data_IF_990879464156
#
_entry.id   IF_990879464156
#
_cell.length_a   1.000
_cell.length_b   1.000
_cell.length_c   1.000
_cell.angle_alpha   90.00
_cell.angle_beta   90.00
_cell.angle_gamma   90.00
#
_symmetry.space_group_name_H-M   'P 1'
#
loop_
_entity.id
_entity.type
_entity.pdbx_description
1 polymer ?
#
# COMPACT_ATOMS: atom_id res chain seq x y z
N UNK A 1 -27.44 -38.93 14.53
CA UNK A 1 -26.41 -37.84 14.46
C UNK A 1 -25.34 -37.70 13.42
N UNK A 2 -25.42 -36.77 12.54
CA UNK A 2 -24.23 -36.96 11.50
C UNK A 2 -24.20 -35.15 11.66
N UNK A 3 -23.35 -34.68 11.87
CA UNK A 3 -23.03 -33.26 11.79
C UNK A 3 -21.44 -33.17 10.55
N UNK A 4 -22.39 -33.23 9.60
CA UNK A 4 -21.60 -32.95 8.43
C UNK A 4 -20.94 -31.37 8.36
N UNK A 5 -19.92 -31.17 8.94
CA UNK A 5 -19.31 -29.81 9.38
C UNK A 5 -19.27 -29.63 7.52
N UNK A 6 -20.06 -28.66 6.89
CA UNK A 6 -19.40 -27.83 5.50
C UNK A 6 -18.39 -26.97 6.31
N UNK A 7 -17.01 -27.45 5.84
CA UNK A 7 -16.05 -26.84 5.87
C UNK A 7 -16.50 -25.12 5.45
N UNK A 8 -16.89 -24.06 5.67
CA UNK A 8 -17.21 -22.80 4.97
C UNK A 8 -15.34 -22.78 4.28
N UNK A 9 -15.68 -22.90 3.05
CA UNK A 9 -14.49 -22.10 2.48
C UNK A 9 -14.42 -20.98 2.17
N UNK A 10 -13.66 -20.26 3.03
CA UNK A 10 -13.28 -18.93 3.15
C UNK A 10 -13.04 -18.46 1.90
N UNK A 11 -13.45 -17.79 0.95
CA UNK A 11 -13.50 -16.92 -0.49
C UNK A 11 -12.11 -16.47 -0.18
N UNK A 12 -11.04 -16.93 -0.84
CA UNK A 12 -9.42 -16.57 -0.76
C UNK A 12 -9.70 -15.08 -1.43
N UNK A 13 -8.86 -14.37 -0.57
CA UNK A 13 -8.58 -12.67 -0.49
C UNK A 13 -7.87 -12.54 -1.81
N UNK A 14 -7.39 -11.37 -2.49
CA UNK A 14 -6.30 -11.26 -3.21
C UNK A 14 -5.01 -11.43 -2.10
N UNK A 15 -4.94 -10.75 -0.87
CA UNK A 15 -3.49 -11.25 -0.12
C UNK A 15 -3.46 -12.59 -0.08
N UNK A 16 -4.56 -13.80 0.01
CA UNK A 16 -3.97 -15.11 0.33
C UNK A 16 -3.75 -15.90 -0.91
N UNK A 17 -4.73 -15.09 -2.30
CA UNK A 17 -3.91 -15.27 -3.89
C UNK A 17 -2.53 -15.11 -3.82
N UNK A 18 -2.25 -14.03 -3.52
CA UNK A 18 -0.39 -13.39 -3.72
C UNK A 18 0.16 -14.55 -3.11
N UNK A 19 0.06 -14.67 -1.75
CA UNK A 19 0.89 -15.56 -1.30
C UNK A 19 0.52 -17.24 -1.68
N UNK A 20 -0.48 -18.12 -2.40
CA UNK A 20 -0.38 -19.16 -2.51
C UNK A 20 0.12 -18.58 -4.32
N UNK A 21 0.12 -17.90 -5.36
CA UNK A 21 0.77 -17.79 -6.27
C UNK A 21 2.68 -17.33 -5.92
N UNK A 22 2.82 -17.04 -5.03
CA UNK A 22 4.47 -16.85 -4.60
C UNK A 22 4.62 -17.58 -3.88
N UNK A 23 4.32 -18.80 -3.44
CA UNK A 23 4.40 -20.10 -2.27
C UNK A 23 5.16 -19.10 -1.11
N UNK A 24 4.39 -18.17 -0.65
CA UNK A 24 4.44 -17.39 0.71
C UNK A 24 3.44 -18.52 1.78
N UNK A 25 4.40 -18.58 3.23
CA UNK A 25 3.52 -18.71 4.36
C UNK A 25 1.83 -18.32 4.39
N UNK A 26 0.73 -19.26 4.18
CA UNK A 26 -0.30 -18.47 4.14
C UNK A 26 -0.63 -17.81 5.57
N UNK A 27 -0.21 -17.81 6.85
CA UNK A 27 -0.27 -17.42 7.70
C UNK A 27 0.48 -15.86 8.02
N UNK A 28 0.96 -15.66 6.71
CA UNK A 28 1.49 -14.46 6.52
C UNK A 28 3.14 -14.18 7.05
N UNK A 29 3.75 -15.00 7.99
CA UNK A 29 5.31 -15.45 8.31
C UNK A 29 6.54 -14.38 7.21
N UNK A 30 5.74 -14.59 6.20
CA UNK A 30 7.07 -14.62 4.94
C UNK A 30 6.39 -12.58 4.85
N UNK A 31 5.26 -11.98 4.66
CA UNK A 31 4.85 -10.68 4.63
C UNK A 31 5.58 -9.61 4.78
N UNK A 32 6.72 -9.45 6.04
CA UNK A 32 7.47 -8.42 5.88
C UNK A 32 9.03 -9.23 5.83
N UNK A 33 9.08 -9.87 5.20
CA UNK A 33 10.38 -10.63 4.91
C UNK A 33 11.16 -9.94 3.54
N UNK A 34 12.01 -10.02 2.81
CA UNK A 34 12.83 -9.11 1.90
C UNK A 34 13.87 -9.78 1.18
N UNK A 35 13.22 -10.80 0.43
CA UNK A 35 13.83 -11.90 -0.11
C UNK A 35 14.61 -11.90 -1.23
N UNK A 36 14.23 -10.61 -1.95
CA UNK A 36 14.98 -10.22 -3.51
C UNK A 36 16.33 -9.21 -3.01
N UNK A 37 16.85 -9.10 -1.91
CA UNK A 37 17.34 -8.01 -1.33
C UNK A 37 17.49 -6.63 -1.35
N UNK A 38 16.42 -6.26 -2.06
CA UNK A 38 15.87 -4.66 -2.74
C UNK A 38 15.26 -3.92 -1.45
N UNK A 39 15.24 -4.72 -0.22
CA UNK A 39 14.56 -3.78 1.10
C UNK A 39 13.17 -3.92 0.79
N UNK A 40 12.60 -4.25 0.17
CA UNK A 40 11.25 -4.46 -0.12
C UNK A 40 10.16 -5.44 0.60
N UNK A 41 9.48 -5.30 1.41
CA UNK A 41 9.06 -6.47 2.04
C UNK A 41 7.64 -6.89 0.74
N UNK A 42 7.07 -8.14 0.99
CA UNK A 42 6.50 -8.84 0.37
C UNK A 42 5.32 -8.51 0.64
N UNK A 43 4.53 -8.25 1.55
CA UNK A 43 3.35 -7.31 1.53
C UNK A 43 3.08 -5.77 1.02
N UNK A 44 4.52 -5.44 1.09
CA UNK A 44 4.56 -3.80 0.53
C UNK A 44 4.69 -4.05 -1.11
N UNK A 45 5.12 -5.48 -1.63
CA UNK A 45 4.90 -5.37 -2.81
C UNK A 45 4.15 -5.67 -3.73
N UNK A 46 2.83 -6.45 -2.87
CA UNK A 46 1.93 -6.79 -3.15
C UNK A 46 0.85 -5.63 -2.93
N UNK A 47 1.17 -5.00 -2.04
CA UNK A 47 -0.01 -3.57 -1.51
C UNK A 47 0.35 -2.51 -2.75
N UNK A 48 1.51 -2.28 -3.21
CA UNK A 48 2.14 -1.11 -4.72
C UNK A 48 1.81 -1.42 -5.43
N UNK A 49 1.49 -3.22 -6.01
CA UNK A 49 1.25 -3.81 -7.25
C UNK A 49 3.01 -3.85 -7.95
N UNK A 50 3.92 -4.26 -7.01
CA UNK A 50 5.02 -3.80 -7.84
C UNK A 50 5.54 -5.41 -7.90
N UNK A 51 4.64 -6.04 -8.01
CA UNK A 51 4.73 -7.59 -8.89
C UNK A 51 3.33 -7.56 -9.88
N UNK A 52 4.20 -7.81 -11.11
CA UNK A 52 3.10 -8.56 -12.24
C UNK A 52 3.62 -7.43 -14.01
N UNK A 53 2.53 -8.12 -14.76
CA UNK A 53 2.31 -7.02 -15.95
C UNK A 53 1.95 -6.11 -16.44
N UNK A 54 1.45 -5.20 -15.68
CA UNK A 54 0.67 -3.91 -15.81
C UNK A 54 1.33 -2.73 -16.13
N UNK A 55 0.85 -1.69 -16.28
CA UNK A 55 1.01 -0.07 -16.91
C UNK A 55 1.99 0.23 -15.38
N UNK A 56 3.23 0.08 -15.45
CA UNK A 56 4.03 0.98 -14.57
C UNK A 56 4.61 -0.31 -13.82
N UNK A 57 4.28 -1.54 -13.52
CA UNK A 57 5.34 -2.76 -12.92
C UNK A 57 6.32 -3.21 -12.82
N UNK A 58 7.34 -4.01 -11.91
CA UNK A 58 8.47 -4.75 -12.27
C UNK A 58 7.76 -5.91 -12.44
N UNK A 59 7.46 -7.08 -13.62
CA UNK A 59 7.12 -8.13 -13.90
C UNK A 59 7.60 -9.71 -12.71
N UNK A 60 8.61 -8.96 -12.52
CA UNK A 60 9.69 -10.01 -11.63
C UNK A 60 10.10 -9.59 -10.05
N UNK A 61 10.10 -10.70 -8.80
CA UNK A 61 10.20 -10.09 -7.87
C UNK A 61 11.58 -9.43 -7.37
N UNK A 62 12.59 -10.32 -8.51
CA UNK A 62 14.09 -9.94 -7.89
C UNK A 62 14.11 -8.18 -8.52
N UNK A 63 13.19 -7.72 -9.73
CA UNK A 63 13.28 -6.59 -10.43
C UNK A 63 12.55 -5.31 -10.08
N UNK A 64 13.10 -4.30 -8.86
CA UNK A 64 12.44 -3.41 -8.29
C UNK A 64 11.58 -2.49 -9.06
N UNK A 65 10.59 -2.34 -9.33
CA UNK A 65 10.43 -0.82 -9.53
C UNK A 65 10.38 0.37 -8.57
N UNK A 66 11.79 0.69 -9.05
CA UNK A 66 12.35 1.65 -7.58
C UNK A 66 12.49 3.08 -8.52
N UNK A 67 11.08 3.26 -9.11
CA UNK A 67 11.15 4.67 -9.37
C UNK A 67 9.94 5.52 -8.73
N UNK A 68 10.23 6.45 -7.96
CA UNK A 68 8.82 7.19 -7.38
C UNK A 68 7.78 7.60 -8.26
N UNK A 69 6.69 7.65 -7.98
CA UNK A 69 5.50 7.78 -8.88
C UNK A 69 5.15 9.19 -9.22
N UNK A 70 5.00 9.22 -10.50
CA UNK A 70 4.97 10.86 -11.14
C UNK A 70 3.27 11.37 -10.79
N UNK A 71 3.42 12.75 -10.36
CA UNK A 71 2.00 12.90 -9.71
C UNK A 71 0.70 12.46 -10.05
N UNK A 72 0.74 12.36 -11.03
CA UNK A 72 -0.39 11.67 -13.04
C UNK A 72 0.00 10.39 -13.24
N UNK A 73 1.03 9.92 -12.45
CA UNK A 73 1.45 8.32 -12.98
C UNK A 73 0.49 7.32 -12.82
N UNK A 74 0.86 6.03 -13.00
CA UNK A 74 -0.23 4.74 -12.63
C UNK A 74 0.87 4.13 -11.79
N UNK A 75 2.06 4.02 -11.31
CA UNK A 75 2.83 3.04 -10.68
C UNK A 75 4.28 3.65 -10.42
N UNK A 76 4.92 2.95 -9.14
CA UNK A 76 6.08 3.06 -8.79
C UNK A 76 6.19 3.76 -7.32
N UNK A 77 6.92 3.74 -6.77
CA UNK A 77 7.29 4.02 -5.59
C UNK A 77 6.18 5.30 -4.77
N UNK A 78 5.69 5.53 -3.62
CA UNK A 78 4.92 6.44 -3.02
C UNK A 78 5.74 7.88 -3.34
N UNK A 79 4.76 8.76 -3.67
CA UNK A 79 5.42 10.38 -3.83
C UNK A 79 5.00 10.71 -2.84
N UNK A 80 5.74 11.91 -1.96
CA UNK A 80 5.38 12.68 -1.01
C UNK A 80 6.49 14.36 -1.44
N UNK A 81 5.37 15.05 -1.43
CA UNK A 81 5.78 16.20 -1.84
C UNK A 81 4.91 17.67 -1.48
N UNK A 82 5.58 18.25 -1.17
CA UNK A 82 4.97 19.48 -0.93
C UNK A 82 3.87 20.49 -1.98
N UNK A 83 2.94 20.56 -1.75
CA UNK A 83 2.07 21.50 -2.52
C UNK A 83 1.64 22.99 -3.07
N UNK A 84 1.50 23.87 -4.09
CA UNK A 84 1.31 25.03 -3.97
C UNK A 84 0.93 25.81 -2.67
N UNK A 85 0.30 25.22 -1.48
CA UNK A 85 -0.09 25.60 -0.51
C UNK A 85 0.62 25.50 0.76
N UNK A 86 1.85 24.75 0.21
CA UNK A 86 2.69 24.95 1.64
C UNK A 86 2.57 23.38 2.39
N UNK A 87 1.33 22.19 1.90
CA UNK A 87 1.04 21.30 2.31
C UNK A 87 1.63 19.79 2.08
N UNK A 88 2.09 19.43 3.07
CA UNK A 88 2.42 17.97 2.67
C UNK A 88 1.43 16.85 2.17
N UNK A 89 1.85 16.40 0.80
CA UNK A 89 0.88 15.56 0.12
C UNK A 89 2.01 14.32 -0.12
N UNK A 90 0.81 12.62 -0.34
CA UNK A 90 1.31 11.26 0.08
C UNK A 90 0.47 10.92 -0.84
N UNK A 91 0.98 10.56 -2.10
CA UNK A 91 0.31 9.91 -3.81
C UNK A 91 1.30 8.71 -3.89
N UNK A 92 -0.06 7.79 -3.65
CA UNK A 92 0.25 6.25 -4.20
C UNK A 92 -0.58 5.41 -4.67
N UNK A 93 -0.18 4.05 -5.42
CA UNK A 93 -0.82 3.65 -5.80
C UNK A 93 -1.63 2.72 -4.33
N UNK A 94 -3.04 2.08 -4.93
CA UNK A 94 -3.76 1.20 -3.43
C UNK A 94 -4.80 0.14 -4.31
N UNK A 95 -4.40 -1.11 -3.91
CA UNK A 95 -5.48 -1.81 -4.30
C UNK A 95 -6.77 -1.35 -3.94
N UNK A 96 -8.14 -1.40 -4.81
CA UNK A 96 -9.73 -1.05 -4.27
C UNK A 96 -9.98 -1.83 -3.50
N UNK A 97 -10.69 -1.27 -2.28
CA UNK A 97 -11.73 -2.22 -1.75
C UNK A 97 -12.68 -3.06 -1.83
N UNK A 98 -13.45 -2.17 -3.06
CA UNK A 98 -14.48 -2.92 -3.60
C UNK A 98 -13.54 -4.14 -4.92
N UNK A 99 -12.59 -3.86 -5.12
CA UNK A 99 -12.18 -4.90 -5.85
C UNK A 99 -12.23 -6.40 -5.13
N UNK A 100 -12.43 -7.25 -6.43
CA UNK A 100 -12.89 -8.43 -6.60
C UNK A 100 -11.88 -9.82 -7.06
N UNK A 101 -11.35 -10.90 -6.00
CA UNK A 101 -11.52 -10.95 -4.79
C UNK A 101 -10.82 -9.14 -4.13
N UNK A 102 -11.27 -8.78 -2.88
CA UNK A 102 -11.36 -8.41 -1.70
C UNK A 102 -9.89 -8.04 -1.64
N UNK A 103 -9.23 -7.29 -1.57
CA UNK A 103 -7.30 -7.02 -1.30
C UNK A 103 -6.75 -7.79 -0.33
N UNK A 104 -7.70 -7.61 1.13
CA UNK A 104 -7.34 -8.33 2.09
C UNK A 104 -5.87 -7.65 2.92
N UNK A 105 -6.30 -6.28 2.72
CA UNK A 105 -4.98 -5.23 3.30
C UNK A 105 -6.20 -3.70 3.49
N UNK A 106 -5.55 -3.13 4.20
CA UNK A 106 -5.73 -1.44 4.52
C UNK A 106 -4.47 -0.66 4.45
N UNK A 107 -4.76 0.71 3.87
CA UNK A 107 -4.13 1.42 3.75
C UNK A 107 -4.24 2.77 4.84
N UNK A 108 -3.22 3.44 5.46
CA UNK A 108 -3.04 4.28 6.73
C UNK A 108 -2.14 5.41 6.61
N UNK A 109 -2.49 6.40 6.03
CA UNK A 109 -1.55 7.81 6.18
C UNK A 109 -1.49 8.30 7.06
N UNK A 110 -0.33 8.23 7.81
CA UNK A 110 -0.41 8.94 9.30
C UNK A 110 1.12 9.91 8.82
N UNK A 111 0.98 10.92 9.99
CA UNK A 111 2.15 12.10 9.79
C UNK A 111 2.93 12.38 11.25
N UNK A 112 3.93 12.75 10.60
CA UNK A 112 4.38 13.57 12.29
C UNK A 112 5.63 14.63 12.28
N UNK A 113 5.81 15.26 13.02
CA UNK A 113 6.82 16.29 12.95
C UNK A 113 8.44 15.69 13.34
N UNK A 114 8.55 14.99 14.01
CA UNK A 114 9.35 13.90 14.48
C UNK A 114 10.05 12.65 14.56
N UNK A 115 10.81 12.59 13.72
CA UNK A 115 10.78 10.54 12.83
C UNK A 115 12.04 10.31 14.21
N UNK A 116 12.22 11.36 14.98
CA UNK A 116 13.81 10.69 16.22
C UNK A 116 12.99 10.17 17.24
N UNK A 117 12.17 10.08 17.74
CA UNK A 117 11.12 9.41 18.40
C UNK A 117 10.59 8.32 18.75
N UNK A 118 10.29 7.60 19.66
CA UNK A 118 9.82 6.18 20.01
C UNK A 118 7.82 6.70 19.66
N UNK A 119 7.45 5.54 18.17
CA UNK A 119 6.75 5.60 17.34
C UNK A 119 5.74 6.97 17.30
N UNK A 120 5.74 7.79 16.46
CA UNK A 120 5.95 9.28 16.34
C UNK A 120 4.36 9.80 15.31
N UNK A 121 3.90 8.54 15.03
CA UNK A 121 3.11 8.29 13.53
C UNK A 121 1.79 8.27 13.97
N UNK A 122 0.90 9.51 13.84
CA UNK A 122 -0.47 9.28 13.85
C UNK A 122 -1.40 9.96 12.38
N UNK A 123 -2.56 9.47 12.29
CA UNK A 123 -3.58 9.24 11.43
C UNK A 123 -3.96 11.37 11.88
N UNK A 124 -3.81 12.11 10.82
CA UNK A 124 -4.39 13.27 10.52
C UNK A 124 -5.78 13.25 10.62
N UNK A 125 -7.03 13.30 11.17
CA UNK A 125 -8.28 13.46 10.88
C UNK A 125 -8.61 15.03 10.16
N UNK A 126 -8.01 15.74 9.99
CA UNK A 126 -8.09 17.09 9.46
C UNK A 126 -7.54 16.99 7.80
N UNK A 127 -6.63 15.76 7.79
CA UNK A 127 -6.08 15.39 5.99
C UNK A 127 -7.25 14.90 5.35
N UNK A 128 -7.14 15.45 4.09
CA UNK A 128 -8.13 15.05 2.84
C UNK A 128 -7.65 13.97 2.17
N UNK A 129 -8.52 12.68 1.46
CA UNK A 129 -8.06 11.99 0.70
C UNK A 129 -8.86 12.08 -0.70
N UNK A 130 -8.33 12.17 -1.75
CA UNK A 130 -8.87 11.63 -3.27
C UNK A 130 -8.12 10.76 -3.69
N UNK A 131 -9.26 10.30 -5.31
CA UNK A 131 -8.86 8.50 -5.44
C UNK A 131 -9.12 9.15 -6.48
N UNK A 132 -8.49 8.62 -7.69
CA UNK A 132 -8.50 8.26 -9.24
C UNK A 132 -8.33 6.68 -9.57
N UNK A 133 -9.75 6.46 -9.92
CA UNK A 133 -9.69 5.16 -10.68
C UNK A 133 -8.61 5.21 -11.53
N UNK A 134 -7.83 3.81 -11.33
CA UNK A 134 -6.92 3.69 -12.61
C UNK A 134 -7.06 2.49 -13.68
N UNK A 135 -7.97 1.47 -12.47
CA UNK A 135 -8.73 0.08 -13.26
C UNK A 135 -9.91 -0.13 -12.50
N UNK A 136 -10.34 -1.71 -12.87
CA UNK A 136 -10.91 -2.45 -11.83
C UNK A 136 -10.65 -2.87 -10.60
N UNK A 137 -9.03 -3.48 -10.18
CA UNK A 137 -8.17 -3.28 -9.16
C UNK A 137 -7.24 -2.19 -8.40
N UNK A 138 -7.00 -1.39 -9.34
CA UNK A 138 -6.48 -0.27 -8.74
C UNK A 138 -6.80 1.18 -8.64
N UNK A 139 -6.45 1.82 -7.74
CA UNK A 139 -7.05 3.69 -7.59
C UNK A 139 -5.34 4.48 -7.02
N UNK A 140 -4.97 5.51 -8.15
CA UNK A 140 -4.12 6.77 -7.44
C UNK A 140 -4.93 7.23 -6.30
N UNK A 141 -4.22 7.57 -4.91
CA UNK A 141 -4.70 8.16 -3.93
C UNK A 141 -3.56 9.06 -3.81
N UNK A 142 -4.03 10.62 -3.61
CA UNK A 142 -3.43 11.71 -2.55
C UNK A 142 -4.02 11.68 -1.46
N UNK A 143 -3.17 11.68 -0.46
CA UNK A 143 -3.74 12.35 0.95
C UNK A 143 -2.94 13.79 0.93
N UNK A 144 -3.37 14.98 1.53
CA UNK A 144 -2.90 15.89 1.85
C UNK A 144 -3.16 16.40 3.26
N UNK A 145 -1.91 17.01 3.84
CA UNK A 145 -1.95 17.33 5.33
C UNK A 145 -2.82 18.45 5.32
N UNK A 146 -3.26 18.65 6.36
CA UNK A 146 -4.09 19.83 7.20
C UNK A 146 -3.20 21.01 7.05
N UNK A 147 -1.72 20.88 7.95
CA UNK A 147 -0.79 21.63 8.16
C UNK A 147 0.22 22.10 6.85
N UNK A 148 -0.16 23.46 7.16
CA UNK A 148 0.52 24.67 5.80
C UNK A 148 1.61 25.14 6.60
N UNK A 149 2.68 24.79 5.70
CA UNK A 149 4.70 25.36 5.95
C UNK A 149 4.40 24.58 7.25
N UNK A 150 4.45 23.63 7.71
CA UNK A 150 5.23 23.47 9.18
C UNK A 150 6.81 23.16 9.18
N UNK A 151 7.62 23.41 9.85
CA UNK A 151 9.14 23.57 9.77
C UNK A 151 9.54 22.15 9.69
N UNK A 152 8.91 21.01 10.52
CA UNK A 152 9.10 19.97 9.86
C UNK A 152 8.02 18.83 9.55
N UNK A 153 7.61 18.29 8.37
CA UNK A 153 6.74 17.24 8.65
C UNK A 153 6.88 16.25 7.93
N UNK A 154 6.41 14.68 8.26
CA UNK A 154 6.63 13.97 7.55
C UNK A 154 5.88 12.92 7.22
N UNK A 155 5.56 11.96 6.39
CA UNK A 155 4.44 11.22 5.64
C UNK A 155 4.94 9.90 5.77
N UNK A 156 3.85 8.71 6.24
CA UNK A 156 4.06 7.66 5.81
C UNK A 156 3.19 6.83 5.42
N UNK A 157 3.08 5.86 4.35
CA UNK A 157 1.58 4.80 4.64
C UNK A 157 2.21 3.52 5.23
N UNK A 158 1.33 3.25 5.67
CA UNK A 158 1.06 1.87 6.62
C UNK A 158 0.10 1.20 5.57
N UNK A 159 0.68 -0.14 6.33
CA UNK A 159 -0.15 -1.33 5.25
C UNK A 159 -0.23 -2.59 6.55
N UNK A 160 -1.49 -2.94 6.36
CA UNK A 160 -1.72 -3.81 7.34
C UNK A 160 -2.72 -5.13 6.64
N UNK A 161 -2.44 -6.60 7.02
CA UNK A 161 -3.57 -7.29 6.48
C UNK A 161 -5.41 -6.89 7.40
#
# INVERSE_FOLDING_TARGET
SAYSSTANATTQNGLQAFRTTYNLAADGSQDSLTPAGDGVQNLLKYAFNMLGSGTGQAEDIDLPNAYVLAPAGTAGLPLAHVDGTGKLQLTFIRRKAASTPAPGITYTVEFTDDVGVSDPWAVNPSATESATSLDATFERVTVTDSAAAPARRFARVRIAP
#
